data_IF_163131098550
#
_entry.id   IF_163131098550
#
_cell.length_a   1.000
_cell.length_b   1.000
_cell.length_c   1.000
_cell.angle_alpha   90.00
_cell.angle_beta   90.00
_cell.angle_gamma   90.00
#
_symmetry.space_group_name_H-M   'P 1'
#
loop_
_entity.id
_entity.type
_entity.pdbx_description
1 polymer ?
#
# COMPACT_ATOMS: atom_id res chain seq x y z
N UNK A 1 13.06 -25.47 -21.15
CA UNK A 1 11.25 -24.98 -20.50
C UNK A 1 11.56 -23.88 -19.50
N UNK A 2 11.53 -22.49 -19.92
CA UNK A 2 11.21 -21.07 -18.80
C UNK A 2 9.67 -21.40 -18.73
N UNK A 3 10.17 -22.01 -17.04
CA UNK A 3 8.84 -21.81 -16.21
C UNK A 3 8.70 -20.44 -15.88
N UNK A 4 7.28 -20.21 -16.31
CA UNK A 4 6.49 -18.80 -16.27
C UNK A 4 6.66 -18.70 -14.86
N UNK A 5 7.57 -17.87 -14.87
CA UNK A 5 7.51 -17.15 -12.89
C UNK A 5 6.36 -16.93 -12.62
N UNK A 6 5.88 -17.09 -11.59
CA UNK A 6 4.80 -16.01 -11.28
C UNK A 6 5.03 -14.73 -10.69
N UNK A 7 4.53 -13.50 -10.67
CA UNK A 7 5.27 -12.48 -10.11
C UNK A 7 3.84 -12.16 -8.98
N UNK A 8 4.14 -11.43 -8.01
CA UNK A 8 3.87 -10.67 -7.11
C UNK A 8 4.15 -9.34 -7.00
N UNK A 9 2.73 -8.26 -7.56
CA UNK A 9 3.16 -6.94 -7.56
C UNK A 9 2.53 -6.50 -6.11
N UNK A 10 3.49 -6.36 -5.14
CA UNK A 10 3.07 -5.50 -3.88
C UNK A 10 3.02 -3.87 -3.80
N UNK A 11 2.00 -3.91 -3.84
CA UNK A 11 1.58 -2.47 -3.61
C UNK A 11 1.41 -1.21 -2.15
N UNK A 12 2.24 -0.51 -1.74
CA UNK A 12 2.20 -0.15 -0.34
C UNK A 12 2.79 1.42 -0.36
N UNK A 13 2.37 2.11 0.95
CA UNK A 13 2.67 2.98 1.05
C UNK A 13 3.97 3.58 1.67
N UNK A 14 4.92 2.67 1.08
CA UNK A 14 6.66 2.45 1.24
C UNK A 14 7.38 3.29 0.66
N UNK A 15 7.10 4.66 -0.37
CA UNK A 15 7.73 5.20 -0.93
C UNK A 15 7.58 6.85 -0.40
N UNK A 16 7.50 6.84 0.78
CA UNK A 16 7.66 8.07 1.64
C UNK A 16 8.26 7.40 3.20
N UNK A 17 8.65 8.70 3.93
CA UNK A 17 9.09 8.11 4.95
C UNK A 17 8.50 8.03 6.30
N UNK A 18 8.04 6.98 6.32
CA UNK A 18 7.14 6.53 7.74
C UNK A 18 7.75 5.05 8.15
N UNK A 19 8.65 4.84 9.08
CA UNK A 19 9.40 3.76 9.40
C UNK A 19 8.20 2.45 9.29
N UNK A 20 6.97 2.72 9.41
CA UNK A 20 6.53 1.26 10.16
C UNK A 20 5.68 1.19 8.52
N UNK A 21 5.03 1.89 7.59
CA UNK A 21 4.77 1.09 6.01
C UNK A 21 6.39 0.95 5.45
N UNK A 22 7.27 1.45 5.69
CA UNK A 22 8.99 0.77 5.31
C UNK A 22 8.78 -0.95 5.38
N UNK A 23 8.50 -1.17 6.83
CA UNK A 23 8.76 -2.70 7.08
C UNK A 23 8.18 -3.40 6.23
N UNK A 24 7.06 -3.32 5.92
CA UNK A 24 5.50 -4.55 5.41
C UNK A 24 6.42 -5.27 4.17
N UNK A 25 6.53 -4.31 3.31
CA UNK A 25 7.81 -4.75 1.98
C UNK A 25 8.69 -5.61 2.12
N UNK A 26 9.66 -5.14 3.47
CA UNK A 26 10.62 -5.86 3.75
C UNK A 26 10.71 -7.46 4.46
N UNK A 27 9.57 -7.25 5.09
CA UNK A 27 8.91 -8.43 5.71
C UNK A 27 8.28 -9.89 4.61
N UNK A 28 7.57 -9.08 3.53
CA UNK A 28 6.63 -9.74 2.95
C UNK A 28 7.63 -10.47 2.06
N UNK A 29 8.57 -9.29 1.27
CA UNK A 29 9.93 -10.39 0.63
C UNK A 29 10.52 -11.30 1.38
N UNK A 30 10.92 -11.06 2.61
CA UNK A 30 11.07 -11.88 3.52
C UNK A 30 10.22 -13.74 3.54
N UNK A 31 8.89 -13.23 3.63
CA UNK A 31 8.06 -14.25 3.46
C UNK A 31 8.04 -15.45 2.63
N UNK A 32 8.06 -14.36 1.51
CA UNK A 32 8.36 -14.78 0.04
C UNK A 32 9.42 -15.50 -0.86
N UNK A 33 10.64 -15.26 -0.02
CA UNK A 33 11.80 -15.89 -0.62
C UNK A 33 11.83 -17.36 -0.54
N UNK A 34 10.69 -18.00 -0.30
CA UNK A 34 10.43 -19.32 -0.58
C UNK A 34 9.81 -20.35 -1.05
N UNK A 35 8.99 -19.39 -1.75
CA UNK A 35 7.73 -19.41 -2.48
C UNK A 35 8.02 -19.87 -4.02
N UNK A 36 9.03 -19.39 -4.35
CA UNK A 36 9.25 -19.43 -6.03
C UNK A 36 9.02 -17.65 -6.79
N UNK A 37 8.19 -17.28 -6.15
CA UNK A 37 7.52 -15.92 -7.10
C UNK A 37 8.59 -14.61 -6.83
N UNK A 38 8.43 -14.42 -7.74
CA UNK A 38 9.44 -12.60 -8.54
C UNK A 38 8.42 -11.91 -7.85
N UNK A 39 8.91 -11.37 -7.09
CA UNK A 39 8.47 -10.43 -5.64
C UNK A 39 9.16 -8.55 -6.56
N UNK A 40 7.64 -7.69 -6.89
CA UNK A 40 8.12 -6.65 -7.26
C UNK A 40 7.58 -5.28 -5.97
N UNK A 41 7.86 -4.41 -5.74
CA UNK A 41 8.00 -3.75 -4.46
C UNK A 41 7.39 -1.80 -5.39
N UNK A 42 6.39 -1.78 -5.23
CA UNK A 42 5.76 -0.35 -5.87
C UNK A 42 4.75 0.41 -4.93
N UNK A 43 5.26 1.90 -5.09
CA UNK A 43 4.33 2.27 -4.39
C UNK A 43 3.24 3.78 -5.85
N UNK A 44 3.19 4.77 -4.41
CA UNK A 44 2.62 5.67 -5.62
C UNK A 44 3.79 6.12 -6.98
N UNK A 45 4.77 6.80 -6.18
CA UNK A 45 5.88 7.35 -7.27
C UNK A 45 7.23 6.15 -7.06
N UNK A 46 8.31 6.18 -7.90
CA UNK A 46 9.51 5.55 -7.72
C UNK A 46 9.95 6.39 -6.82
N UNK A 47 10.83 5.61 -5.89
CA UNK A 47 11.81 6.14 -4.55
C UNK A 47 12.57 5.41 -4.62
N UNK A 48 13.68 5.92 -3.75
CA UNK A 48 15.16 5.44 -3.28
C UNK A 48 15.23 5.75 -1.75
N UNK A 49 14.77 4.93 -1.17
CA UNK A 49 14.64 5.12 0.43
C UNK A 49 16.00 4.06 1.27
N UNK A 50 16.76 3.63 0.56
CA UNK A 50 17.33 2.77 0.83
C UNK A 50 18.54 3.18 1.76
N UNK A 51 18.54 4.60 2.23
CA UNK A 51 19.41 4.76 3.31
C UNK A 51 19.28 4.86 4.59
N UNK A 52 17.57 4.67 4.67
CA UNK A 52 16.94 4.18 5.61
C UNK A 52 16.74 2.75 5.63
N UNK A 53 17.27 1.95 4.77
CA UNK A 53 17.25 0.75 4.89
C UNK A 53 15.75 -0.36 4.23
N UNK A 54 15.23 0.88 3.28
CA UNK A 54 13.97 0.24 2.62
C UNK A 54 14.24 -0.45 1.89
N UNK A 55 13.12 -0.88 1.20
CA UNK A 55 13.75 -1.29 -0.34
C UNK A 55 13.08 -0.20 -1.41
N UNK A 56 13.78 0.06 -2.21
CA UNK A 56 13.63 1.16 -3.46
C UNK A 56 12.18 0.55 -3.92
N UNK A 57 11.07 1.65 -4.78
CA UNK A 57 9.73 1.14 -5.00
C UNK A 57 10.17 1.56 -6.25
N UNK A 58 9.04 1.07 -7.01
CA UNK A 58 8.79 1.58 -8.56
C UNK A 58 7.32 2.56 -8.31
N UNK A 59 6.97 3.01 -9.31
CA UNK A 59 5.79 3.94 -9.66
C UNK A 59 4.63 3.27 -9.69
N UNK A 60 3.84 3.54 -9.76
CA UNK A 60 1.83 3.06 -9.59
C UNK A 60 2.02 2.88 -11.37
N UNK A 61 2.57 3.67 -12.10
CA UNK A 61 2.82 3.79 -13.82
C UNK A 61 3.32 2.24 -14.15
N UNK A 62 4.32 2.38 -13.58
CA UNK A 62 5.16 1.22 -14.09
C UNK A 62 4.30 -0.21 -13.49
N UNK A 63 3.68 -0.35 -12.29
CA UNK A 63 3.07 -1.19 -11.67
C UNK A 63 1.88 -2.09 -12.77
N UNK A 64 1.36 -0.72 -13.10
CA UNK A 64 0.25 -0.87 -14.37
C UNK A 64 0.77 -1.25 -15.92
N UNK A 65 2.01 -1.25 -16.30
CA UNK A 65 2.37 -1.81 -17.18
C UNK A 65 2.90 -3.30 -16.59
N UNK A 66 3.55 -3.15 -15.70
CA UNK A 66 3.96 -4.80 -15.06
C UNK A 66 3.01 -5.98 -15.16
N UNK A 67 1.70 -5.42 -14.61
CA UNK A 67 0.67 -6.19 -14.59
C UNK A 67 -0.13 -6.08 -15.82
N UNK A 68 0.59 -5.75 -17.09
CA UNK A 68 -0.30 -6.07 -18.23
C UNK A 68 1.19 -6.96 -19.28
N UNK A 69 2.42 -7.01 -18.75
CA UNK A 69 3.48 -7.87 -19.13
C UNK A 69 3.03 -9.06 -18.29
N UNK A 70 2.96 -9.25 -17.14
CA UNK A 70 3.17 -10.53 -16.34
C UNK A 70 1.51 -11.17 -16.05
N UNK A 71 2.26 -12.43 -16.05
CA UNK A 71 0.98 -13.00 -14.91
C UNK A 71 1.61 -12.84 -13.31
N UNK A 72 1.15 -12.82 -12.59
CA UNK A 72 0.54 -12.52 -11.01
C UNK A 72 -0.29 -12.23 -10.22
N UNK A 73 -0.10 -12.03 -9.37
CA UNK A 73 -1.25 -11.36 -7.54
C UNK A 73 -0.91 -9.97 -7.56
N UNK A 74 -1.87 -9.23 -7.31
CA UNK A 74 -1.53 -7.86 -6.74
C UNK A 74 -1.90 -8.29 -5.11
N UNK A 75 -1.71 -8.03 -4.21
CA UNK A 75 -1.06 -7.16 -2.76
C UNK A 75 -1.08 -6.13 -2.64
N UNK A 76 -1.78 -5.59 -1.62
CA UNK A 76 -2.06 -4.49 -0.99
C UNK A 76 -1.46 -4.35 0.32
N UNK A 77 -0.37 -3.75 0.89
CA UNK A 77 0.44 -4.06 1.79
C UNK A 77 -0.32 -3.04 2.94
N UNK A 78 0.09 -3.25 4.33
CA UNK A 78 -0.60 -2.82 5.35
C UNK A 78 -0.29 -1.56 5.73
N UNK A 79 -1.02 -1.07 6.80
CA UNK A 79 -1.11 0.04 7.12
C UNK A 79 -2.50 1.06 6.85
N UNK A 80 -2.62 2.03 7.17
CA UNK A 80 -4.17 2.94 6.83
C UNK A 80 -3.51 3.29 5.14
N UNK A 81 -3.89 2.38 4.85
CA UNK A 81 -4.15 2.64 3.14
C UNK A 81 -5.50 2.68 2.64
N UNK A 82 -6.44 2.18 3.11
CA UNK A 82 -8.16 2.11 2.67
C UNK A 82 -8.55 3.61 2.40
N UNK A 83 -8.84 3.56 0.98
CA UNK A 83 -9.71 4.78 0.22
C UNK A 83 -8.74 5.52 0.67
N UNK A 84 -7.31 6.38 0.66
CA UNK A 84 -7.06 7.85 0.04
C UNK A 84 -7.55 7.77 -1.17
N UNK A 85 -7.75 9.48 -1.67
CA UNK A 85 -7.74 9.95 -2.81
C UNK A 85 -6.38 10.11 -3.98
N UNK A 86 -6.02 10.12 -5.00
CA UNK A 86 -4.78 10.34 -5.64
C UNK A 86 -4.37 11.79 -4.99
N UNK A 87 -5.07 12.82 -4.90
CA UNK A 87 -4.92 13.88 -4.69
C UNK A 87 -4.38 14.19 -3.08
N UNK A 88 -4.82 13.59 -2.46
CA UNK A 88 -4.55 13.19 -0.73
C UNK A 88 -2.97 12.55 -0.51
N UNK A 89 -2.95 11.46 -1.43
CA UNK A 89 -1.96 11.12 -1.59
C UNK A 89 -0.35 11.69 -2.43
N UNK A 90 -0.70 12.65 -3.70
CA UNK A 90 -0.23 13.81 -4.18
C UNK A 90 0.44 14.66 -2.79
N UNK A 91 -0.44 15.01 -1.96
CA UNK A 91 -0.22 16.27 -1.16
C UNK A 91 0.76 15.81 -0.29
N UNK A 92 0.95 14.50 -0.35
CA UNK A 92 1.57 14.28 0.80
C UNK A 92 3.35 14.00 0.59
N UNK A 93 3.61 13.32 -1.09
CA UNK A 93 4.52 13.97 -1.89
C UNK A 93 5.29 15.27 -2.03
N UNK A 94 4.34 15.86 -2.84
CA UNK A 94 4.44 17.32 -3.26
C UNK A 94 4.34 18.21 -2.03
N UNK A 95 4.81 19.19 -1.81
CA UNK A 95 4.49 20.39 -0.61
C UNK A 95 3.66 21.38 -2.01
N UNK A 96 4.70 21.00 -2.49
CA UNK A 96 4.76 22.35 -3.66
C UNK A 96 2.85 22.20 -4.36
N UNK A 97 2.32 20.76 -4.69
CA UNK A 97 1.44 20.77 -4.67
C UNK A 97 0.38 20.62 -3.35
N UNK A 98 0.58 19.95 -2.43
CA UNK A 98 -0.10 20.71 -1.17
C UNK A 98 -0.85 21.73 -1.10
N UNK A 99 0.40 22.96 -1.23
CA UNK A 99 0.06 24.40 -1.27
C UNK A 99 -0.95 24.77 -2.11
N UNK A 100 -1.00 24.44 -3.65
CA UNK A 100 -1.65 24.33 -4.31
C UNK A 100 -3.24 23.69 -4.04
N UNK A 101 -3.39 23.01 -3.25
CA UNK A 101 -4.22 22.16 -3.37
C UNK A 101 -4.96 22.84 -2.32
N UNK A 102 -4.48 23.26 -0.89
CA UNK A 102 -4.87 24.25 -0.17
C UNK A 102 -6.15 25.78 -0.87
N UNK A 103 -5.75 26.28 -1.83
CA UNK A 103 -6.13 27.08 -2.65
C UNK A 103 -8.06 26.62 -3.61
N UNK A 104 -8.90 26.95 -2.72
CA UNK A 104 -9.87 26.87 -3.08
C UNK A 104 -10.32 26.47 -4.58
N UNK A 105 -9.50 27.50 -5.23
CA UNK A 105 -10.06 27.47 -7.18
C UNK A 105 -9.24 26.18 -7.03
N UNK A 106 -8.01 26.08 -7.10
CA UNK A 106 -7.15 24.37 -7.53
C UNK A 106 -7.85 23.67 -6.96
N UNK A 107 -8.29 23.27 -5.83
CA UNK A 107 -8.84 22.19 -5.45
C UNK A 107 -10.47 22.06 -6.09
N UNK A 108 -11.05 23.16 -6.65
CA UNK A 108 -12.06 22.81 -7.40
C UNK A 108 -11.66 22.45 -8.45
N UNK A 109 -10.89 22.81 -8.99
CA UNK A 109 -9.94 22.24 -11.01
C UNK A 109 -9.88 20.82 -10.65
N UNK A 110 -8.87 20.51 -9.74
CA UNK A 110 -8.32 19.36 -9.29
C UNK A 110 -9.97 18.36 -8.68
N UNK A 111 -10.56 18.68 -8.06
CA UNK A 111 -11.92 17.70 -8.44
C UNK A 111 -12.75 17.61 -9.82
N UNK A 112 -12.11 18.37 -10.68
CA UNK A 112 -12.85 18.24 -12.05
C UNK A 112 -11.75 18.01 -12.57
N UNK A 113 -10.66 17.90 -13.02
CA UNK A 113 -9.47 17.30 -13.90
C UNK A 113 -8.57 16.22 -13.93
N UNK A 114 -9.05 16.00 -12.53
CA UNK A 114 -7.90 15.21 -11.26
C UNK A 114 -6.47 14.96 -12.00
N UNK A 115 -5.88 15.89 -11.34
CA UNK A 115 -4.89 16.27 -12.42
C UNK A 115 -3.84 15.15 -11.41
N UNK A 116 -3.86 15.00 -10.41
CA UNK A 116 -2.68 14.32 -9.48
C UNK A 116 -2.95 12.57 -10.23
N UNK A 117 -4.36 12.43 -10.02
CA UNK A 117 -4.40 10.73 -10.48
C UNK A 117 -3.89 10.56 -12.45
N UNK A 118 -3.71 11.67 -13.07
CA UNK A 118 -3.25 12.08 -14.04
C UNK A 118 -1.65 11.92 -13.97
N UNK A 119 -0.90 12.15 -13.14
CA UNK A 119 0.52 12.99 -13.21
C UNK A 119 1.10 11.97 -12.67
N UNK A 120 0.38 11.22 -11.66
CA UNK A 120 0.89 9.72 -10.97
C UNK A 120 0.56 8.69 -11.64
N UNK A 121 -0.01 8.73 -12.66
CA UNK A 121 -0.30 7.83 -13.91
C UNK A 121 -1.69 6.74 -13.30
N UNK A 122 -2.41 6.87 -12.36
CA UNK A 122 -3.35 6.36 -11.87
C UNK A 122 -4.03 5.84 -13.15
N UNK A 123 -4.02 6.46 -14.33
CA UNK A 123 -5.13 6.04 -15.26
C UNK A 123 -6.45 5.84 -15.26
N UNK A 124 -7.30 4.81 -14.94
CA UNK A 124 -8.66 4.69 -15.07
C UNK A 124 -8.70 4.18 -13.30
N UNK A 125 -7.75 3.81 -12.72
CA UNK A 125 -8.15 3.37 -11.39
C UNK A 125 -9.08 4.50 -10.48
N UNK A 126 -9.90 4.43 -9.82
CA UNK A 126 -10.27 5.51 -8.94
C UNK A 126 -9.67 5.88 -7.16
N UNK A 127 -9.18 4.71 -6.81
CA UNK A 127 -8.50 4.57 -5.64
C UNK A 127 -7.03 3.87 -5.73
N UNK A 128 -6.51 4.77 -5.60
CA UNK A 128 -4.56 3.96 -5.35
C UNK A 128 -4.51 2.43 -5.03
N UNK A 129 -4.90 2.38 -3.58
CA UNK A 129 -4.48 0.96 -2.87
C UNK A 129 -6.00 0.55 -3.16
N UNK A 130 -6.93 0.86 -4.08
CA UNK A 130 -8.41 0.26 -3.45
C UNK A 130 -8.57 -0.27 -5.33
N UNK A 131 -7.76 -0.27 -6.06
CA UNK A 131 -8.14 -1.18 -7.61
C UNK A 131 -9.26 -2.44 -7.46
N UNK A 132 -9.97 -1.66 -8.17
CA UNK A 132 -10.67 -3.26 -9.28
C UNK A 132 -9.89 -3.35 -10.08
N UNK A 133 -10.26 -5.32 -10.51
CA UNK A 133 -9.54 -5.59 -11.26
C UNK A 133 -10.04 -5.30 -12.89
N UNK A 134 -11.11 -4.38 -12.96
CA UNK A 134 -11.63 -4.05 -14.20
C UNK A 134 -11.00 -3.04 -14.76
N UNK A 135 -10.61 -1.99 -13.68
CA UNK A 135 -9.69 -0.42 -13.25
C UNK A 135 -8.22 -1.05 -14.27
N UNK A 136 -7.97 -1.96 -13.67
CA UNK A 136 -6.71 -2.76 -13.96
C UNK A 136 -6.70 -3.08 -15.77
N UNK A 137 -7.37 -3.55 -16.31
CA UNK A 137 -7.58 -4.10 -17.46
C UNK A 137 -7.27 -5.65 -17.51
N UNK A 138 -7.50 -6.33 -15.95
CA UNK A 138 -7.18 -7.40 -16.34
C UNK A 138 -8.21 -7.88 -15.06
N UNK A 139 -9.49 -8.20 -15.42
CA UNK A 139 -10.50 -8.89 -14.94
C UNK A 139 -10.46 -10.09 -14.25
N UNK A 140 -9.12 -11.10 -14.91
CA UNK A 140 -9.10 -12.36 -14.35
C UNK A 140 -7.38 -11.92 -13.00
N UNK A 141 -7.22 -10.36 -13.00
CA UNK A 141 -6.63 -10.43 -11.44
C UNK A 141 -6.53 -10.79 -9.87
N UNK A 142 -6.05 -11.68 -9.39
CA UNK A 142 -6.67 -11.77 -8.10
C UNK A 142 -5.86 -10.62 -7.28
N UNK A 143 -6.53 -9.93 -6.34
CA UNK A 143 -6.31 -8.50 -5.43
C UNK A 143 -6.42 -8.85 -3.68
N UNK A 144 -5.66 -8.78 -3.35
CA UNK A 144 -5.67 -9.37 -1.46
C UNK A 144 -4.79 -7.74 -1.32
N UNK A 145 -5.88 -7.90 0.03
CA UNK A 145 -5.44 -7.08 1.21
C UNK A 145 -4.90 -7.42 2.19
N UNK A 146 -3.54 -7.44 2.59
CA UNK A 146 -3.16 -8.06 3.62
C UNK A 146 -2.58 -6.85 4.93
N UNK A 147 -3.41 -7.65 5.66
CA UNK A 147 -3.96 -6.70 7.38
C UNK A 147 -3.90 -5.09 7.32
N UNK A 148 -4.93 -4.92 5.88
CA UNK A 148 -5.05 -2.99 5.82
C UNK A 148 -6.08 -2.10 6.97
N UNK A 149 -5.64 -1.29 6.72
CA UNK A 149 -6.25 -0.47 8.08
C UNK A 149 -6.97 0.69 7.40
N UNK A 150 -8.01 1.22 8.07
CA UNK A 150 -9.40 2.51 7.16
C UNK A 150 -10.70 1.90 7.32
N UNK A 151 -11.69 3.05 7.05
CA UNK A 151 -12.81 3.31 7.02
C UNK A 151 -13.43 3.71 6.17
N UNK A 152 -14.17 3.89 5.88
CA UNK A 152 -15.57 4.84 4.70
C UNK A 152 -15.75 5.98 5.78
N UNK A 153 -15.89 7.04 5.23
CA UNK A 153 -16.21 8.71 5.83
C UNK A 153 -17.62 8.71 5.58
N UNK A 154 -18.17 9.72 6.06
CA UNK A 154 -19.75 10.32 5.34
C UNK A 154 -20.51 9.39 4.39
N UNK A 155 -21.73 9.47 3.77
CA UNK A 155 -22.18 8.61 3.49
C UNK A 155 -21.73 7.67 2.22
N UNK A 156 -21.88 6.36 2.75
CA UNK A 156 -21.88 5.08 1.68
C UNK A 156 -22.23 5.24 0.32
N UNK A 157 -22.96 5.94 -0.02
CA UNK A 157 -24.13 6.45 -1.02
C UNK A 157 -22.94 7.70 -2.16
N UNK A 158 -22.35 7.85 -1.55
CA UNK A 158 -21.64 9.11 -1.85
C UNK A 158 -20.41 8.44 -3.12
N UNK A 159 -20.17 8.72 -4.25
CA UNK A 159 -19.29 8.66 -5.29
C UNK A 159 -17.89 7.84 -5.08
N UNK A 160 -17.53 8.31 -3.89
CA UNK A 160 -15.76 7.69 -3.26
C UNK A 160 -16.33 6.49 -2.66
N UNK A 161 -17.26 6.65 -1.94
CA UNK A 161 -17.43 5.01 -0.88
C UNK A 161 -18.10 3.84 -1.89
N UNK A 162 -18.85 4.35 -3.14
CA UNK A 162 -19.31 3.43 -4.35
C UNK A 162 -18.11 3.21 -4.92
N UNK A 163 -17.02 3.89 -5.50
CA UNK A 163 -15.56 3.29 -5.75
C UNK A 163 -15.24 2.42 -5.17
N UNK A 164 -15.07 2.60 -3.54
CA UNK A 164 -14.56 2.17 -2.50
C UNK A 164 -14.74 -0.14 -2.11
N UNK A 165 -16.36 0.35 -2.24
CA UNK A 165 -17.19 -0.71 -1.91
C UNK A 165 -16.70 -1.60 -3.27
N UNK A 166 -16.96 -1.11 -4.61
CA UNK A 166 -16.73 -2.08 -5.72
C UNK A 166 -15.40 -2.54 -5.92
N UNK A 167 -14.49 -1.62 -5.40
CA UNK A 167 -13.18 -2.50 -5.52
C UNK A 167 -12.91 -3.37 -4.49
N UNK A 168 -13.61 -3.09 -3.32
CA UNK A 168 -13.87 -4.30 -2.08
C UNK A 168 -14.11 -5.34 -2.63
N UNK A 169 -15.37 -5.66 -3.42
CA UNK A 169 -16.04 -6.60 -3.54
C UNK A 169 -15.45 -7.30 -5.10
N UNK A 170 -14.33 -5.92 -5.46
CA UNK A 170 -13.52 -7.23 -6.29
C UNK A 170 -12.65 -7.72 -6.17
N UNK A 171 -12.08 -7.82 -4.71
CA UNK A 171 -10.69 -8.00 -3.96
C UNK A 171 -11.07 -10.01 -4.10
N UNK A 172 -10.15 -10.14 -4.09
CA UNK A 172 -9.83 -12.23 -3.65
C UNK A 172 -10.16 -12.32 -2.13
N UNK A 173 -9.51 -11.49 -1.61
CA UNK A 173 -9.37 -11.28 -0.33
C UNK A 173 -9.16 -10.24 0.51
N UNK A 174 -9.77 -10.15 1.71
CA UNK A 174 -9.81 -8.79 2.36
C UNK A 174 -9.35 -9.28 3.65
N UNK A 175 -8.38 -9.16 4.15
CA UNK A 175 -8.01 -8.82 5.82
C UNK A 175 -7.51 -7.39 6.50
N UNK A 176 -8.35 -6.93 7.60
CA UNK A 176 -8.03 -5.89 7.98
C UNK A 176 -7.25 -6.25 9.35
N UNK A 177 -6.45 -5.25 10.00
CA UNK A 177 -5.32 -5.47 11.20
C UNK A 177 -6.11 -4.86 12.48
N UNK A 178 -7.12 -4.11 12.33
CA UNK A 178 -8.00 -3.53 13.73
C UNK A 178 -9.21 -4.28 13.58
N UNK A 179 -10.19 -3.78 15.03
CA UNK A 179 -11.72 -3.91 14.92
C UNK A 179 -12.32 -2.81 14.20
N UNK A 180 -12.03 -1.52 14.34
CA UNK A 180 -12.33 -0.25 13.70
C UNK A 180 -13.00 -0.57 12.59
N UNK A 181 -11.54 -0.39 11.59
CA UNK A 181 -11.47 -0.93 10.05
C UNK A 181 -12.70 -2.37 10.10
N UNK A 182 -12.15 -3.53 10.51
CA UNK A 182 -13.48 -4.73 10.45
C UNK A 182 -15.13 -4.59 10.84
N UNK A 183 -15.21 -3.29 12.12
CA UNK A 183 -16.64 -2.74 11.93
C UNK A 183 -17.14 -2.33 10.79
N UNK A 184 -16.12 -1.07 10.02
CA UNK A 184 -16.33 -0.10 8.93
C UNK A 184 -16.83 -1.04 7.88
N UNK A 185 -16.03 -2.13 7.87
CA UNK A 185 -16.09 -3.30 6.48
C UNK A 185 -17.73 -4.64 6.52
N UNK A 186 -18.02 -4.62 7.81
CA UNK A 186 -19.17 -5.32 8.14
C UNK A 186 -20.56 -4.19 8.03
N UNK A 187 -19.95 -2.85 8.60
CA UNK A 187 -21.43 -2.31 8.55
C UNK A 187 -21.36 -1.70 6.57
N UNK A 188 -20.72 -1.77 6.16
CA UNK A 188 -20.51 -1.56 4.59
C UNK A 188 -21.49 -2.89 3.75
N UNK A 189 -21.76 -3.58 4.49
CA UNK A 189 -21.84 -5.41 4.09
C UNK A 189 -20.70 -6.15 2.85
N UNK A 190 -19.49 -5.47 3.63
CA UNK A 190 -18.42 -6.50 3.20
C UNK A 190 -17.58 -7.04 4.42
N UNK A 191 -17.00 -8.48 3.64
CA UNK A 191 -16.54 -9.92 4.48
C UNK A 191 -15.03 -8.92 4.23
N UNK A 192 -14.63 -9.22 5.19
CA UNK A 192 -12.94 -8.69 5.86
C UNK A 192 -12.46 -9.69 6.79
N UNK A 193 -11.38 -10.49 7.31
CA UNK A 193 -10.60 -10.93 8.07
C UNK A 193 -9.96 -10.45 9.08
N UNK A 194 -10.39 -10.52 10.03
CA UNK A 194 -9.30 -9.34 10.61
C UNK A 194 -8.22 -10.33 11.76
N UNK A 195 -6.96 -9.86 11.34
CA UNK A 195 -5.62 -10.30 11.44
C UNK A 195 -4.60 -8.93 12.31
N UNK A 196 -3.65 -10.11 12.91
CA UNK A 196 -3.00 -9.03 13.73
C UNK A 196 -2.22 -8.38 12.32
N UNK A 197 -1.34 -7.15 12.52
CA UNK A 197 -0.63 -6.95 11.95
C UNK A 197 0.66 -7.29 11.20
N UNK A 198 0.85 -6.75 9.52
CA UNK A 198 1.88 -7.64 9.44
C UNK A 198 3.09 -7.79 10.09
N UNK A 199 3.38 -6.01 10.69
CA UNK A 199 5.08 -6.45 11.37
C UNK A 199 4.81 -7.35 12.47
N UNK A 200 3.74 -7.43 12.88
CA UNK A 200 3.54 -9.19 13.97
C UNK A 200 4.73 -10.27 13.78
N UNK A 201 4.86 -10.80 12.84
CA UNK A 201 5.45 -11.84 12.37
C UNK A 201 7.26 -11.36 12.32
N UNK A 202 7.48 -10.15 12.09
CA UNK A 202 9.14 -9.46 12.11
C UNK A 202 10.25 -10.50 13.00
N UNK A 203 9.56 -11.20 14.29
CA UNK A 203 10.50 -11.55 14.92
C UNK A 203 10.99 -12.85 14.51
N UNK A 204 9.94 -13.69 14.08
CA UNK A 204 9.75 -14.94 13.25
C UNK A 204 11.00 -14.64 12.21
N UNK A 205 11.29 -13.66 11.53
CA UNK A 205 12.36 -13.66 10.41
C UNK A 205 13.54 -13.35 10.71
N UNK A 206 13.69 -12.24 11.65
CA UNK A 206 14.97 -11.27 11.52
C UNK A 206 14.93 -11.48 13.33
N UNK A 207 16.08 -11.88 13.95
CA UNK A 207 16.87 -12.53 15.23
C UNK A 207 17.34 -10.70 15.06
N UNK A 208 17.27 -10.70 16.60
CA UNK A 208 18.01 -9.39 17.76
C UNK A 208 18.93 -9.32 17.41
N UNK A 209 20.30 -10.29 17.01
CA UNK A 209 21.44 -10.34 16.40
C UNK A 209 21.73 -10.00 15.32
N UNK A 210 21.00 -10.38 14.49
CA UNK A 210 21.26 -10.13 13.01
C UNK A 210 20.95 -8.24 13.16
N UNK A 211 19.91 -8.37 13.44
CA UNK A 211 19.45 -6.40 13.41
C UNK A 211 20.40 -5.53 13.98
N UNK A 212 21.55 -5.96 15.37
CA UNK A 212 21.91 -5.72 15.92
C UNK A 212 23.60 -5.17 15.27
N UNK A 213 24.11 -6.18 14.31
CA UNK A 213 25.17 -6.38 13.14
C UNK A 213 24.67 -5.02 11.81
N UNK A 214 23.26 -4.95 11.51
CA UNK A 214 22.71 -3.85 10.57
C UNK A 214 22.69 -2.62 11.21
N UNK A 215 22.64 -2.56 12.43
CA UNK A 215 22.43 -1.09 13.19
C UNK A 215 24.03 -0.29 13.05
N UNK A 216 24.20 0.88 12.80
CA UNK A 216 25.42 1.53 12.88
C UNK A 216 25.00 2.07 14.16
N UNK A 217 24.42 2.34 15.05
CA UNK A 217 23.81 2.44 16.07
C UNK A 217 24.81 1.75 17.03
N UNK A 218 25.82 3.00 18.41
CA UNK A 218 26.72 1.76 19.37
C UNK A 218 25.29 1.05 19.98
N UNK A 219 25.84 -0.11 20.95
CA UNK A 219 25.34 -0.93 21.23
C UNK A 219 24.51 0.06 22.42
N UNK A 220 25.70 0.71 23.16
CA UNK A 220 25.20 1.56 24.29
C UNK A 220 24.21 2.41 24.20
N UNK A 221 23.55 2.52 23.22
CA UNK A 221 22.04 3.59 23.04
C UNK A 221 21.23 2.35 23.86
N UNK A 222 20.88 1.35 23.67
CA UNK A 222 20.06 0.10 23.74
C UNK A 222 20.27 -0.22 24.91
N UNK A 223 21.31 0.07 25.95
CA UNK A 223 21.40 0.23 27.50
C UNK A 223 20.50 0.76 28.49
N UNK A 224 20.24 2.20 27.81
CA UNK A 224 18.75 2.24 28.41
C UNK A 224 17.66 2.08 28.41
N UNK A 225 16.83 1.61 29.27
CA UNK A 225 15.57 1.18 29.44
C UNK A 225 14.68 2.02 28.85
N UNK A 226 14.57 1.97 27.30
CA UNK A 226 14.09 2.83 26.94
C UNK A 226 12.57 1.53 26.59
N UNK A 227 11.43 2.35 27.33
CA UNK A 227 10.25 1.98 27.77
C UNK A 227 9.41 3.17 26.35
N UNK A 228 8.11 2.71 25.90
CA UNK A 228 7.55 3.72 26.03
C UNK A 228 7.79 4.93 27.13
N UNK A 229 8.48 6.00 26.54
CA UNK A 229 8.63 7.04 26.97
C UNK A 229 7.88 7.95 26.49
#
# INVERSE_FOLDING_TARGET
MTTNKKHIFFLSASDRLNYGDLLFPIIFKKVLQESGYIFHNYGIISSNLTDFGALPTQSYAEMLADIKQYSGKLVIGGGEVLFPEWETLFSFISSIYARLNSVDFFSKVERRLQIARKLLGGKNVALPFSPHPKELKRPDMQVYYSSVGGQFYGDLSSKKNKQALKAMNGATYVSVRDQRSKDAMNAAGLSAELVPDSALIMSDYFSIESLRKETAIEPKVYEGDYIFV
#
